data_IF_362481423580
#
_entry.id   IF_362481423580
#
_cell.length_a   1.000
_cell.length_b   1.000
_cell.length_c   1.000
_cell.angle_alpha   90.00
_cell.angle_beta   90.00
_cell.angle_gamma   90.00
#
_symmetry.space_group_name_H-M   'P 1'
#
loop_
_entity.id
_entity.type
_entity.pdbx_description
1 polymer ?
#
# COMPACT_ATOMS: atom_id res chain seq x y z
N UNK A 1 -17.08 18.27 -0.09
CA UNK A 1 -16.35 17.33 -0.65
C UNK A 1 -16.73 16.94 -1.82
N UNK A 2 -15.52 16.26 -2.53
CA UNK A 2 -16.09 15.36 -4.23
C UNK A 2 -15.97 14.40 -3.70
N UNK A 3 -16.75 13.75 -4.13
CA UNK A 3 -17.64 12.24 -3.61
C UNK A 3 -16.33 11.15 -3.77
N UNK A 4 -15.36 11.52 -4.93
CA UNK A 4 -14.36 10.26 -5.02
C UNK A 4 -12.80 10.62 -4.13
N UNK A 5 -13.14 11.96 -3.06
CA UNK A 5 -12.01 12.06 -2.19
C UNK A 5 -12.47 11.23 -1.09
N UNK A 6 -13.83 11.46 -0.73
CA UNK A 6 -14.32 10.31 0.29
C UNK A 6 -14.04 8.92 0.29
N UNK A 7 -14.38 8.75 -1.11
CA UNK A 7 -14.48 7.02 -1.88
C UNK A 7 -12.59 6.81 -1.89
N UNK A 8 -11.64 7.53 -1.75
CA UNK A 8 -10.21 7.24 -1.95
C UNK A 8 -9.88 6.99 0.01
N UNK A 9 -10.44 8.13 0.30
CA UNK A 9 -10.59 7.88 1.89
C UNK A 9 -11.01 6.78 2.99
N UNK A 10 -12.34 6.41 2.11
CA UNK A 10 -12.46 5.02 2.74
C UNK A 10 -11.35 4.03 2.57
N UNK A 11 -11.03 4.25 1.36
CA UNK A 11 -10.08 2.90 0.82
C UNK A 11 -9.39 2.91 1.63
N UNK A 12 -8.23 4.07 1.37
CA UNK A 12 -7.24 3.87 2.60
C UNK A 12 -7.27 3.51 3.58
N UNK A 13 -8.67 3.84 4.69
CA UNK A 13 -8.87 3.26 5.84
C UNK A 13 -9.10 2.13 5.38
N UNK A 14 -9.94 1.24 5.28
CA UNK A 14 -10.21 -0.02 4.96
C UNK A 14 -9.17 -1.06 4.43
N UNK A 15 -8.02 -0.49 3.43
CA UNK A 15 -6.28 -0.85 3.03
C UNK A 15 -6.22 -1.20 4.22
N UNK A 16 -5.59 -0.37 5.27
CA UNK A 16 -5.17 -0.03 6.39
C UNK A 16 -6.17 -1.40 7.54
N UNK A 17 -6.95 -0.63 7.47
CA UNK A 17 -7.47 -1.92 8.69
C UNK A 17 -7.64 -3.71 8.58
N UNK A 18 -7.32 -3.70 6.65
CA UNK A 18 -7.30 -5.06 6.24
C UNK A 18 -5.36 -5.64 6.67
N UNK A 19 -4.07 -4.80 6.62
CA UNK A 19 -3.54 -4.68 7.33
C UNK A 19 -3.50 -5.42 8.70
N UNK A 20 -4.50 -4.24 9.65
CA UNK A 20 -3.93 -4.70 10.70
C UNK A 20 -4.86 -5.45 11.72
N UNK A 21 -6.02 -6.36 10.74
CA UNK A 21 -6.34 -7.47 10.86
C UNK A 21 -5.30 -8.70 10.23
N UNK A 22 -4.69 -8.42 9.57
CA UNK A 22 -3.42 -9.72 9.20
C UNK A 22 -2.33 -9.82 9.90
N UNK A 23 -2.31 -8.91 10.51
CA UNK A 23 -0.88 -8.70 11.79
C UNK A 23 -1.31 -8.80 13.27
N UNK A 24 -2.46 -8.47 13.03
CA UNK A 24 -3.13 -8.72 14.38
C UNK A 24 -4.72 -9.14 14.63
N UNK A 25 -4.58 -11.28 14.38
CA UNK A 25 -5.52 -11.45 13.84
C UNK A 25 -6.25 -11.94 15.43
N UNK A 26 -5.53 -11.72 16.46
CA UNK A 26 -6.42 -11.65 17.79
C UNK A 26 -6.61 -10.99 18.36
N UNK A 27 -7.03 -9.22 17.91
CA UNK A 27 -7.42 -8.29 18.21
C UNK A 27 -8.82 -8.35 18.33
N UNK A 28 -9.69 -8.15 19.38
CA UNK A 28 -11.23 -7.42 19.51
C UNK A 28 -11.69 -7.00 17.62
N UNK A 29 -11.22 -6.33 16.76
CA UNK A 29 -11.23 -5.62 15.65
C UNK A 29 -11.42 -6.96 14.59
N UNK A 30 -10.28 -7.74 14.51
CA UNK A 30 -10.31 -9.05 13.84
C UNK A 30 -11.60 -9.98 13.95
N UNK A 31 -11.94 -10.00 15.27
CA UNK A 31 -13.41 -11.10 16.25
C UNK A 31 -14.68 -10.40 14.93
N UNK A 32 -15.06 -9.12 15.22
CA UNK A 32 -15.58 -8.34 14.66
C UNK A 32 -15.85 -7.89 13.40
N UNK A 33 -14.85 -7.43 12.94
CA UNK A 33 -14.62 -7.37 11.48
C UNK A 33 -13.49 -8.72 10.97
N UNK A 34 -14.25 -9.93 10.43
CA UNK A 34 -13.48 -10.81 9.34
C UNK A 34 -12.30 -9.95 8.55
N UNK A 35 -11.44 -10.50 7.96
CA UNK A 35 -11.02 -10.27 6.98
C UNK A 35 -11.37 -10.37 5.63
N UNK A 36 -12.48 -11.55 5.59
CA UNK A 36 -13.00 -11.69 4.30
C UNK A 36 -13.98 -10.38 4.06
N UNK A 37 -14.77 -9.55 5.45
CA UNK A 37 -16.00 -9.21 5.17
C UNK A 37 -15.31 -7.98 4.58
N UNK A 38 -13.87 -7.25 5.21
CA UNK A 38 -13.08 -5.98 5.26
C UNK A 38 -12.55 -6.45 3.24
N UNK A 39 -12.15 -7.46 3.12
CA UNK A 39 -11.85 -7.36 1.86
C UNK A 39 -13.07 -7.11 0.67
N UNK A 40 -14.27 -7.79 1.13
CA UNK A 40 -15.56 -7.35 0.32
C UNK A 40 -15.90 -6.20 0.12
N UNK A 41 -16.02 -5.47 1.28
CA UNK A 41 -16.11 -3.64 0.89
C UNK A 41 -14.92 -2.86 0.44
N UNK A 42 -13.89 -3.54 0.72
CA UNK A 42 -12.53 -2.68 0.13
C UNK A 42 -13.10 -2.91 -1.50
N UNK A 43 -13.14 -4.24 -1.77
CA UNK A 43 -13.50 -5.09 -3.48
C UNK A 43 -14.77 -3.59 -4.09
N UNK A 44 -15.45 -3.94 -3.34
CA UNK A 44 -17.25 -3.03 -3.80
C UNK A 44 -17.03 -0.91 -3.47
N UNK A 45 -15.87 -0.73 -3.00
CA UNK A 45 -15.56 0.64 -2.43
C UNK A 45 -14.63 0.46 -3.86
N UNK A 46 -13.55 -0.16 -4.45
CA UNK A 46 -12.90 0.27 -5.71
C UNK A 46 -13.68 0.03 -6.37
N UNK A 47 -14.81 -0.84 -7.00
CA UNK A 47 -15.35 -1.39 -8.26
C UNK A 47 -16.42 0.49 -8.38
N UNK A 48 -16.84 0.88 -7.12
CA UNK A 48 -17.52 1.94 -7.12
C UNK A 48 -17.01 3.05 -7.66
N UNK A 49 -15.93 3.18 -7.14
CA UNK A 49 -14.73 4.15 -7.35
C UNK A 49 -14.45 4.15 -8.95
N UNK A 50 -14.03 3.03 -9.47
CA UNK A 50 -13.68 2.77 -10.81
C UNK A 50 -15.11 3.51 -11.59
N UNK A 51 -16.34 2.64 -11.24
CA UNK A 51 -17.56 3.11 -12.03
C UNK A 51 -17.76 4.69 -12.08
N UNK A 52 -17.52 5.30 -10.62
CA UNK A 52 -17.76 6.59 -10.85
C UNK A 52 -17.49 7.84 -11.59
N UNK A 53 -15.73 6.82 -12.05
CA UNK A 53 -14.60 7.95 -12.75
C UNK A 53 -15.11 7.46 -13.89
N UNK A 54 -15.91 7.36 -14.80
CA UNK A 54 -15.85 6.85 -16.07
C UNK A 54 -14.79 7.66 -17.39
N UNK A 55 -14.53 8.70 -16.74
CA UNK A 55 -14.07 9.44 -17.63
C UNK A 55 -12.44 10.17 -17.22
N UNK A 56 -12.13 9.23 -15.85
CA UNK A 56 -11.15 9.95 -15.40
C UNK A 56 -9.59 8.99 -14.97
N UNK A 57 -9.73 8.08 -15.50
CA UNK A 57 -8.44 7.03 -15.47
C UNK A 57 -7.12 7.53 -15.25
N UNK A 58 -7.15 9.30 -14.97
CA UNK A 58 -6.19 9.73 -14.61
C UNK A 58 -4.91 8.77 -14.33
N UNK A 59 -3.73 8.22 -14.74
CA UNK A 59 -2.68 7.37 -14.50
C UNK A 59 -2.08 7.59 -13.02
N UNK A 60 -2.24 7.02 -12.60
CA UNK A 60 -1.59 7.33 -10.70
C UNK A 60 -0.59 7.70 -11.27
N UNK A 61 -0.30 9.39 -10.71
CA UNK A 61 0.84 10.27 -11.15
C UNK A 61 2.35 9.25 -10.21
N UNK A 62 3.40 9.62 -10.94
CA UNK A 62 4.27 8.66 -10.22
C UNK A 62 4.60 9.03 -8.75
N UNK A 63 4.84 10.63 -8.68
CA UNK A 63 4.45 10.72 -6.93
C UNK A 63 3.59 10.41 -5.98
N UNK A 64 2.42 10.10 -6.51
CA UNK A 64 1.10 9.40 -5.69
C UNK A 64 1.67 7.57 -5.67
N UNK A 65 2.30 7.27 -6.59
CA UNK A 65 2.51 5.82 -6.67
C UNK A 65 3.72 5.54 -5.49
N UNK A 66 4.83 6.59 -5.64
CA UNK A 66 5.84 6.06 -4.89
C UNK A 66 5.53 6.72 -3.32
N UNK A 67 4.35 7.68 -2.49
CA UNK A 67 3.74 7.86 -1.71
C UNK A 67 3.31 6.81 -1.36
N UNK A 68 1.89 6.39 -2.42
CA UNK A 68 1.53 4.61 -1.56
C UNK A 68 2.45 4.01 -1.55
N UNK A 69 3.90 3.13 -2.39
CA UNK A 69 4.45 2.38 -1.72
C UNK A 69 5.10 2.83 -0.68
N UNK A 70 5.42 3.87 -0.59
CA UNK A 70 6.29 4.16 1.37
C UNK A 70 5.00 4.00 2.30
N UNK A 71 3.99 4.40 1.85
CA UNK A 71 2.70 4.20 2.91
C UNK A 71 2.45 2.80 3.04
N UNK A 72 2.52 1.49 2.52
CA UNK A 72 2.76 0.68 2.57
C UNK A 72 3.85 -0.27 3.02
N UNK A 73 5.02 0.16 2.79
CA UNK A 73 6.32 -0.56 3.30
C UNK A 73 6.25 0.34 4.98
N UNK A 74 5.87 1.31 5.16
CA UNK A 74 6.11 2.15 6.28
C UNK A 74 4.93 1.34 7.27
N UNK A 75 3.61 1.22 7.00
CA UNK A 75 2.46 0.90 7.77
C UNK A 75 3.10 -0.99 7.92
N UNK A 76 3.70 -1.23 7.20
CA UNK A 76 4.16 -2.83 7.28
C UNK A 76 5.32 -2.58 8.03
N UNK A 77 6.12 -1.66 8.28
CA UNK A 77 7.07 -1.69 9.20
C UNK A 77 6.91 -1.37 10.38
N UNK A 78 5.79 -0.77 10.88
CA UNK A 78 4.86 -0.20 11.78
C UNK A 78 4.43 -1.61 12.77
N UNK A 79 4.07 -1.97 11.61
CA UNK A 79 2.90 -2.92 12.40
C UNK A 79 3.52 -4.24 12.72
N UNK A 80 4.65 -4.67 12.19
CA UNK A 80 5.48 -5.41 12.87
C UNK A 80 6.35 -5.40 14.00
N UNK A 81 6.62 -3.87 14.01
CA UNK A 81 7.31 -3.02 15.14
C UNK A 81 6.59 -3.23 16.41
N UNK A 82 5.21 -3.29 15.95
CA UNK A 82 4.44 -3.10 17.33
C UNK A 82 4.40 -4.46 17.40
N UNK A 83 4.77 -5.96 17.00
CA UNK A 83 4.54 -6.91 17.67
C UNK A 83 3.70 -7.91 16.85
N UNK A 84 3.40 -7.18 15.53
CA UNK A 84 2.17 -7.60 14.62
C UNK A 84 2.95 -8.91 14.26
N UNK A 85 2.37 -10.31 13.65
CA UNK A 85 2.97 -11.09 13.24
C UNK A 85 1.88 -11.20 11.93
N UNK A 86 2.50 -11.45 10.73
CA UNK A 86 1.26 -11.45 9.30
C UNK A 86 1.18 -12.80 9.27
N UNK A 87 0.01 -13.29 9.11
CA UNK A 87 -0.20 -14.37 8.81
C UNK A 87 0.18 -15.01 7.35
N UNK A 88 -0.16 -14.18 6.86
CA UNK A 88 0.51 -14.20 5.09
C UNK A 88 1.99 -14.37 4.89
N UNK A 89 2.98 -14.46 6.26
CA UNK A 89 4.33 -14.98 6.48
C UNK A 89 4.91 -13.76 6.26
N UNK A 90 4.79 -12.62 6.02
CA UNK A 90 5.46 -11.16 6.37
C UNK A 90 5.57 -11.18 7.82
N UNK A 91 5.95 -12.40 8.46
CA UNK A 91 6.78 -12.49 10.27
C UNK A 91 8.45 -12.21 9.51
N UNK A 92 8.98 -11.70 10.87
CA UNK A 92 10.43 -11.80 10.99
C UNK A 92 10.95 -13.44 10.90
N UNK A 93 10.35 -14.02 11.39
CA UNK A 93 10.25 -15.69 11.82
C UNK A 93 10.48 -16.33 10.13
N UNK A 94 9.59 -15.90 9.05
CA UNK A 94 9.19 -16.62 7.79
C UNK A 94 10.51 -16.14 6.98
N UNK A 95 11.63 -16.86 6.39
CA UNK A 95 12.86 -16.46 5.56
C UNK A 95 11.64 -15.82 3.91
N UNK A 96 10.79 -15.69 3.80
CA UNK A 96 10.03 -14.98 2.90
C UNK A 96 10.38 -13.43 2.85
N UNK A 97 10.20 -13.12 4.05
CA UNK A 97 10.17 -11.32 4.60
C UNK A 97 11.17 -11.34 3.96
N UNK A 98 12.59 -12.08 4.17
CA UNK A 98 13.58 -11.01 3.98
C UNK A 98 13.72 -11.00 2.73
N UNK A 99 13.48 -11.85 1.76
CA UNK A 99 13.29 -12.32 0.26
C UNK A 99 12.70 -10.83 -0.38
N UNK A 100 11.32 -10.59 0.19
CA UNK A 100 10.53 -9.66 -0.47
C UNK A 100 11.17 -7.93 0.08
N UNK A 101 12.02 -7.88 1.37
CA UNK A 101 11.96 -6.78 1.85
C UNK A 101 13.74 -6.70 0.65
N UNK A 102 14.41 -7.58 0.36
CA UNK A 102 15.81 -7.44 -0.15
C UNK A 102 15.08 -7.18 -1.52
N UNK A 103 14.19 -7.53 -2.54
CA UNK A 103 13.53 -7.04 -3.58
C UNK A 103 12.64 -5.33 -3.63
N UNK A 104 11.89 -5.58 -2.77
CA UNK A 104 11.44 -3.67 -2.35
C UNK A 104 12.74 -2.97 -2.52
N UNK A 105 13.82 -3.29 -1.70
CA UNK A 105 15.49 -2.79 -1.33
C UNK A 105 15.90 -2.30 -2.99
N UNK A 106 15.96 -3.37 -3.33
CA UNK A 106 16.86 -3.38 -5.04
C UNK A 106 15.66 -1.93 -6.10
N UNK A 107 14.42 -2.48 -5.81
CA UNK A 107 13.50 -1.94 -6.53
C UNK A 107 13.53 -0.37 -6.33
N UNK A 108 13.40 0.20 -5.21
CA UNK A 108 13.69 1.39 -4.27
C UNK A 108 14.96 2.10 -5.06
N UNK A 109 16.77 1.07 -4.90
CA UNK A 109 17.40 1.71 -5.74
C UNK A 109 17.52 1.57 -6.76
N UNK A 110 16.88 1.13 -8.08
CA UNK A 110 16.26 0.71 -9.41
C UNK A 110 15.97 2.23 -9.35
N UNK A 111 14.75 2.79 -9.35
CA UNK A 111 13.95 3.95 -9.16
C UNK A 111 14.70 5.26 -8.87
N UNK A 112 15.43 5.29 -7.67
CA UNK A 112 16.30 6.15 -7.18
C UNK A 112 17.80 6.29 -8.49
N UNK A 113 17.95 5.10 -8.73
CA UNK A 113 19.16 5.59 -9.93
C UNK A 113 18.59 5.51 -11.11
N UNK A 114 17.32 5.52 -11.81
CA UNK A 114 16.47 6.16 -12.89
C UNK A 114 16.46 7.57 -12.68
N UNK A 115 15.24 8.03 -11.43
CA UNK A 115 16.10 9.54 -10.84
C UNK A 115 16.79 9.98 -10.88
N UNK A 116 18.11 9.80 -10.58
CA UNK A 116 19.05 10.60 -10.86
C UNK A 116 19.75 10.19 -12.21
N UNK A 117 19.56 9.65 -13.35
CA UNK A 117 19.81 9.76 -14.10
C UNK A 117 18.95 10.39 -15.22
N UNK A 118 17.87 10.57 -15.01
CA UNK A 118 16.70 11.65 -15.83
C UNK A 118 17.13 12.98 -15.37
N UNK A 119 17.55 13.17 -13.54
CA UNK A 119 17.61 14.31 -13.61
C UNK A 119 19.34 14.81 -14.03
N UNK A 120 20.66 14.23 -14.08
CA UNK A 120 22.08 14.39 -15.14
C UNK A 120 21.71 14.44 -16.42
N UNK A 121 20.70 14.17 -17.01
CA UNK A 121 20.35 14.44 -18.31
C UNK A 121 19.34 15.82 -18.99
N UNK A 122 18.64 16.04 -17.49
CA UNK A 122 18.09 17.53 -17.58
C UNK A 122 19.01 18.69 -17.45
N UNK A 123 20.39 18.42 -16.68
CA UNK A 123 21.49 19.86 -16.44
C UNK A 123 22.45 19.25 -17.44
N UNK A 124 22.58 18.92 -18.17
CA UNK A 124 23.43 18.95 -19.70
C UNK A 124 22.96 19.36 -20.86
N UNK A 125 21.43 19.54 -20.83
CA UNK A 125 20.93 20.40 -21.54
C UNK A 125 20.24 22.02 -21.33
N UNK A 126 20.57 22.46 -19.92
CA UNK A 126 20.79 23.73 -19.63
C UNK A 126 21.87 24.44 -20.06
#
# INVERSE_FOLDING_TARGET
MRLSTILNFCILVFFTLLFVNDFFPHTTIAEILSKKIILLILMALVIIQIASDKDRYKKLSKKAYVGLTVYTVGLWIVLTLLGGESQIGLSFNSPIFYIIVLLLALDLLRIFRQSKKEQSEEKEKQ
#
